data_IF_054244073890
#
_entry.id   IF_054244073890
#
_cell.length_a   1.000
_cell.length_b   1.000
_cell.length_c   1.000
_cell.angle_alpha   90.00
_cell.angle_beta   90.00
_cell.angle_gamma   90.00
#
_symmetry.space_group_name_H-M   'P 1'
#
loop_
_entity.id
_entity.type
_entity.pdbx_description
1 polymer ?
#
# COMPACT_ATOMS: atom_id res chain seq x y z
N UNK A 1 26.33 -4.64 10.98
CA UNK A 1 25.59 -3.62 11.03
C UNK A 1 24.05 -3.75 11.16
N UNK A 2 23.85 -3.46 12.35
CA UNK A 2 22.09 -3.17 12.50
C UNK A 2 21.79 -2.12 11.45
N UNK A 3 20.79 -2.76 10.61
CA UNK A 3 20.13 -1.72 9.80
C UNK A 3 19.12 -0.88 10.74
N UNK A 4 19.01 -0.11 11.87
CA UNK A 4 18.08 0.36 12.78
C UNK A 4 18.44 2.40 12.44
N UNK A 5 16.68 2.75 12.65
CA UNK A 5 16.98 4.16 12.56
C UNK A 5 15.92 4.21 14.12
N UNK A 6 16.04 5.88 14.19
CA UNK A 6 15.53 6.35 15.59
C UNK A 6 13.85 7.03 15.09
N UNK A 7 12.74 6.40 15.74
CA UNK A 7 11.71 7.37 14.98
C UNK A 7 11.58 8.84 15.14
N UNK A 8 11.28 10.00 14.82
CA UNK A 8 11.53 11.01 14.95
C UNK A 8 10.49 11.59 16.14
N UNK A 9 9.25 10.67 16.09
CA UNK A 9 8.48 11.45 17.43
C UNK A 9 8.76 10.64 18.67
N UNK A 10 9.07 9.90 18.49
CA UNK A 10 8.64 8.42 19.93
C UNK A 10 9.90 8.29 20.70
N UNK A 11 11.05 8.53 19.48
CA UNK A 11 12.77 7.98 19.69
C UNK A 11 12.56 6.27 20.02
N UNK A 12 11.79 5.69 19.55
CA UNK A 12 11.50 4.01 19.38
C UNK A 12 12.61 3.16 17.99
N UNK A 13 13.35 2.57 17.94
CA UNK A 13 14.19 1.72 17.36
C UNK A 13 13.33 0.77 16.05
N UNK A 14 13.50 1.40 15.23
CA UNK A 14 12.85 0.67 13.83
C UNK A 14 13.79 0.12 13.13
N UNK A 15 13.04 -1.17 12.61
CA UNK A 15 14.29 -1.79 11.92
C UNK A 15 14.20 -2.25 10.58
N UNK A 16 15.01 -2.30 9.35
CA UNK A 16 14.79 -2.51 8.55
C UNK A 16 13.92 -3.71 7.85
N UNK A 17 12.57 -3.80 7.84
CA UNK A 17 11.74 -4.88 7.19
C UNK A 17 10.67 -4.81 6.18
N UNK A 18 10.16 -5.96 5.62
CA UNK A 18 9.12 -5.92 4.92
C UNK A 18 8.15 -6.39 5.13
N UNK A 19 6.86 -5.95 5.24
CA UNK A 19 5.49 -6.61 5.59
C UNK A 19 4.45 -6.52 5.05
N UNK A 20 3.78 -7.48 4.67
CA UNK A 20 2.38 -6.99 3.81
C UNK A 20 1.66 -6.11 4.69
N UNK A 21 1.21 -5.09 3.26
CA UNK A 21 0.33 -3.84 3.33
C UNK A 21 -1.30 -3.87 2.88
N UNK A 22 -2.33 -3.64 3.71
CA UNK A 22 -3.27 -3.76 2.77
C UNK A 22 -3.46 -2.39 2.18
N UNK A 23 -3.62 -2.28 0.78
CA UNK A 23 -4.01 -1.34 0.06
C UNK A 23 -5.29 -1.13 -0.40
N UNK A 24 -6.00 0.41 0.00
CA UNK A 24 -7.38 0.27 -0.06
C UNK A 24 -7.87 1.51 -1.37
N UNK A 25 -8.47 1.15 -2.47
CA UNK A 25 -9.19 2.11 -3.20
C UNK A 25 -10.51 1.71 -4.08
N UNK A 26 -11.57 3.34 -3.75
CA UNK A 26 -12.83 2.92 -4.14
C UNK A 26 -13.18 1.49 -4.24
N UNK A 27 -13.26 0.82 -3.02
CA UNK A 27 -13.72 -0.35 -3.29
C UNK A 27 -13.19 -1.68 -3.47
N UNK A 28 -12.03 -1.42 -3.95
CA UNK A 28 -11.03 -2.52 -4.08
C UNK A 28 -9.87 -2.15 -3.29
N UNK A 29 -9.36 -3.69 -2.97
CA UNK A 29 -8.24 -3.80 -1.98
C UNK A 29 -7.13 -4.66 -2.80
N UNK A 30 -5.85 -4.90 -2.19
CA UNK A 30 -4.25 -5.27 -2.70
C UNK A 30 -3.78 -5.45 -1.57
N UNK A 31 -3.03 -6.74 -1.51
CA UNK A 31 -2.04 -6.89 -0.04
C UNK A 31 -0.67 -6.98 -0.90
N UNK A 32 0.15 -5.89 -0.54
CA UNK A 32 1.47 -6.41 -0.97
C UNK A 32 2.53 -6.26 0.15
N UNK A 33 3.52 -6.85 -0.23
CA UNK A 33 4.92 -6.60 0.49
C UNK A 33 5.70 -4.90 0.49
N UNK A 34 4.93 -4.00 1.74
CA UNK A 34 5.74 -3.03 1.99
C UNK A 34 6.90 -3.03 2.44
N UNK A 35 8.16 -2.50 1.87
CA UNK A 35 9.49 -2.79 2.72
C UNK A 35 9.49 -1.22 3.33
N UNK A 36 9.85 -1.33 4.97
CA UNK A 36 9.79 0.18 5.53
C UNK A 36 10.74 0.13 6.54
N UNK A 37 11.03 0.65 7.06
CA UNK A 37 11.36 0.95 9.01
C UNK A 37 10.02 0.65 10.06
N UNK A 38 10.24 -0.43 10.75
CA UNK A 38 8.84 -0.73 11.30
C UNK A 38 9.35 -1.32 12.77
N UNK A 39 8.69 -0.88 13.72
CA UNK A 39 8.63 -1.36 15.01
C UNK A 39 9.05 -2.78 15.24
N UNK A 40 9.77 -3.48 15.88
CA UNK A 40 9.65 -4.69 16.77
C UNK A 40 8.37 -5.27 16.99
N UNK A 41 7.61 -4.73 17.51
CA UNK A 41 6.38 -4.54 18.68
C UNK A 41 5.54 -3.70 18.20
N UNK A 42 5.30 -2.87 17.28
CA UNK A 42 4.25 -1.92 17.14
C UNK A 42 4.01 -1.86 15.57
N UNK A 43 2.59 -0.72 15.02
CA UNK A 43 1.96 -0.35 14.20
C UNK A 43 2.95 0.33 13.70
N UNK A 44 3.94 1.12 14.08
CA UNK A 44 4.37 2.28 13.45
C UNK A 44 5.41 1.93 12.15
N UNK A 45 5.67 2.55 11.26
CA UNK A 45 6.47 2.41 10.53
C UNK A 45 7.25 3.64 9.63
N UNK A 46 8.25 4.07 9.25
CA UNK A 46 8.62 5.17 8.80
C UNK A 46 8.81 4.65 6.91
N UNK A 47 8.45 5.33 6.16
CA UNK A 47 8.87 4.95 4.58
C UNK A 47 9.58 5.95 3.96
N UNK A 48 10.43 5.34 3.36
CA UNK A 48 11.72 6.16 2.18
C UNK A 48 10.87 6.25 1.11
N UNK A 49 11.46 7.36 0.41
CA UNK A 49 10.83 7.70 -1.16
C UNK A 49 10.90 6.37 -2.19
N UNK A 50 11.79 5.49 -2.22
CA UNK A 50 11.42 4.52 -2.22
C UNK A 50 10.90 3.12 -2.13
N UNK A 51 10.30 3.32 -0.93
CA UNK A 51 9.59 2.26 -0.47
C UNK A 51 8.06 3.20 -0.82
N UNK A 52 7.47 4.21 -0.82
CA UNK A 52 6.77 4.56 -1.60
C UNK A 52 6.46 4.17 -3.28
N UNK A 53 7.38 4.18 -3.94
CA UNK A 53 6.62 3.33 -5.14
C UNK A 53 5.97 2.27 -5.16
N UNK A 54 6.16 1.28 -3.87
CA UNK A 54 5.10 -0.15 -3.36
C UNK A 54 3.46 0.51 -3.28
N UNK A 55 3.52 1.85 -3.06
CA UNK A 55 2.45 2.18 -2.50
C UNK A 55 1.94 3.12 -4.09
N UNK A 56 2.91 3.62 -4.72
CA UNK A 56 2.21 4.22 -6.32
C UNK A 56 1.87 3.05 -6.96
N UNK A 57 2.70 1.94 -7.09
CA UNK A 57 1.94 0.42 -7.72
C UNK A 57 1.03 0.00 -7.37
N UNK A 58 0.81 0.01 -6.21
CA UNK A 58 -0.66 -0.78 -5.14
C UNK A 58 -2.00 0.11 -6.05
N UNK A 59 -1.89 1.84 -6.20
CA UNK A 59 -2.60 2.42 -6.59
C UNK A 59 -2.97 2.36 -7.99
N UNK A 60 -1.70 2.83 -8.46
CA UNK A 60 -1.87 2.12 -10.22
C UNK A 60 -2.77 0.78 -10.34
N UNK A 61 -2.58 -0.36 -10.08
CA UNK A 61 -3.13 -1.87 -10.13
C UNK A 61 -4.98 -1.54 -9.58
N UNK A 62 -4.95 -0.72 -8.40
CA UNK A 62 -6.52 -0.38 -8.21
C UNK A 62 -6.67 0.22 -8.77
N UNK A 63 -6.23 1.48 -9.32
CA UNK A 63 -7.16 2.80 -10.23
C UNK A 63 -7.27 1.70 -11.56
N UNK A 64 -6.44 0.66 -12.34
CA UNK A 64 -6.85 0.01 -13.32
C UNK A 64 -8.36 -1.20 -13.53
N UNK A 65 -8.07 -1.74 -11.52
CA UNK A 65 -9.27 -2.56 -11.30
C UNK A 65 -10.74 -1.41 -11.48
N UNK A 66 -10.73 -0.36 -10.62
CA UNK A 66 -11.70 0.44 -10.67
C UNK A 66 -12.47 0.85 -12.11
N UNK A 67 -11.72 1.16 -13.12
CA UNK A 67 -11.34 1.80 -14.15
C UNK A 67 -12.22 0.17 -15.12
N UNK A 68 -12.04 -1.12 -14.62
CA UNK A 68 -12.72 -1.58 -15.53
C UNK A 68 -13.86 -2.19 -14.98
N UNK A 69 -13.93 -2.07 -13.72
CA UNK A 69 -15.17 -2.56 -13.05
C UNK A 69 -16.30 -1.12 -13.63
N UNK A 70 -16.10 -0.15 -13.54
CA UNK A 70 -17.12 1.04 -14.00
C UNK A 70 -17.14 0.63 -15.64
N UNK A 71 -16.28 0.39 -16.59
CA UNK A 71 -16.80 0.43 -17.83
C UNK A 71 -17.63 -1.28 -17.81
N UNK A 72 -17.64 -2.16 -17.29
CA UNK A 72 -18.39 -3.40 -17.03
C UNK A 72 -19.39 -3.08 -16.74
N UNK A 73 -20.19 -2.43 -15.56
CA UNK A 73 -21.28 -1.42 -15.45
C UNK A 73 -21.85 -0.86 -16.80
N UNK A 74 -21.16 -0.37 -17.15
CA UNK A 74 -21.80 0.79 -18.21
C UNK A 74 -22.08 -0.39 -19.58
N UNK A 75 -21.51 -1.15 -19.90
CA UNK A 75 -21.32 -1.78 -21.08
C UNK A 75 -22.49 -3.33 -20.26
N UNK A 76 -22.75 -3.76 -19.36
CA UNK A 76 -24.51 -4.91 -18.63
C UNK A 76 -25.08 -3.63 -18.90
N UNK A 77 -25.19 -1.95 -18.27
CA UNK A 77 -26.06 -1.14 -18.76
C UNK A 77 -26.88 -1.36 -19.76
N UNK A 78 -25.90 -0.75 -21.00
CA UNK A 78 -26.44 -0.75 -22.67
C UNK A 78 -27.14 -2.36 -23.06
N UNK A 79 -26.41 -3.48 -22.55
CA UNK A 79 -26.80 -4.83 -22.86
C UNK A 79 -28.37 -5.50 -22.86
N UNK A 80 -28.67 -5.16 -21.84
CA UNK A 80 -30.16 -5.00 -21.08
C UNK A 80 -31.40 -3.92 -21.40
N UNK A 81 -30.48 -2.91 -22.05
CA UNK A 81 -31.19 -1.98 -22.60
C UNK A 81 -32.35 -2.40 -23.85
#
# INVERSE_FOLDING_TARGET
MENMILHPETGEKLYRDVRPNEFKYKGESIIMDMPGWYQINGDDAIFSQKDMLVHDKALKILKERVKAREQKIEFGNIAFA
#
